data_IF_932899523810
#
_entry.id   IF_932899523810
#
_cell.length_a   1.000
_cell.length_b   1.000
_cell.length_c   1.000
_cell.angle_alpha   90.00
_cell.angle_beta   90.00
_cell.angle_gamma   90.00
#
_symmetry.space_group_name_H-M   'P 1'
#
loop_
_entity.id
_entity.type
_entity.pdbx_description
1 polymer ?
#
# COMPACT_ATOMS: atom_id res chain seq x y z
N UNK A 1 10.43 4.70 11.23
CA UNK A 1 9.94 3.71 10.03
C UNK A 1 9.14 4.68 9.43
N UNK A 2 8.35 5.85 9.36
CA UNK A 2 7.41 6.61 9.13
C UNK A 2 8.25 7.76 8.70
N UNK A 3 9.16 8.39 9.59
CA UNK A 3 10.28 9.25 9.30
C UNK A 3 11.43 9.14 7.98
N UNK A 4 11.72 7.98 8.12
CA UNK A 4 12.28 7.62 6.78
C UNK A 4 11.82 7.36 5.39
N UNK A 5 10.80 7.62 6.24
CA UNK A 5 9.46 7.69 4.45
C UNK A 5 9.58 8.91 4.29
N UNK A 6 9.11 9.69 5.33
CA UNK A 6 9.03 10.72 4.91
C UNK A 6 10.09 12.15 4.50
N UNK A 7 11.34 11.46 5.07
CA UNK A 7 12.39 12.28 3.78
C UNK A 7 12.52 11.76 2.64
N UNK A 8 12.22 10.66 2.31
CA UNK A 8 12.33 10.77 0.81
C UNK A 8 11.23 10.79 0.08
N UNK A 9 10.04 11.29 0.74
CA UNK A 9 8.68 11.50 0.03
C UNK A 9 7.87 12.69 1.22
N UNK A 10 8.57 13.92 1.33
CA UNK A 10 7.63 14.89 2.61
C UNK A 10 5.95 14.77 1.97
N UNK A 11 6.17 14.78 0.61
CA UNK A 11 4.46 15.00 0.30
C UNK A 11 3.39 13.66 0.64
N UNK A 12 4.04 12.87 1.09
CA UNK A 12 3.45 11.00 1.29
C UNK A 12 2.82 11.53 3.01
N UNK A 13 2.71 12.50 3.58
CA UNK A 13 2.70 12.59 4.94
C UNK A 13 0.86 12.53 4.94
N UNK A 14 0.81 13.42 3.77
CA UNK A 14 -0.70 13.23 3.72
C UNK A 14 -1.61 11.95 3.83
N UNK A 15 -1.16 10.55 2.98
CA UNK A 15 -1.31 9.43 3.24
C UNK A 15 -1.00 8.31 4.27
N UNK A 16 -0.72 9.04 5.61
CA UNK A 16 -0.59 8.52 7.00
C UNK A 16 -1.87 9.02 7.58
N UNK A 17 -2.70 8.39 7.84
CA UNK A 17 -3.87 7.96 9.34
C UNK A 17 -3.42 7.63 10.45
N UNK A 18 -3.53 7.96 11.53
CA UNK A 18 -3.36 7.41 13.16
C UNK A 18 -3.98 6.04 13.27
N UNK A 19 -2.78 4.92 13.29
CA UNK A 19 -2.91 3.74 13.81
C UNK A 19 -3.83 3.46 15.08
N UNK A 20 -4.04 2.40 15.21
CA UNK A 20 -4.99 1.80 16.32
C UNK A 20 -4.17 2.49 17.64
N UNK A 21 -2.55 2.10 17.27
CA UNK A 21 -2.37 2.65 18.47
C UNK A 21 -1.29 3.97 18.38
N UNK A 22 -0.98 4.75 19.32
CA UNK A 22 -0.34 6.12 19.22
C UNK A 22 0.78 6.68 18.42
N UNK A 23 1.76 5.37 18.64
CA UNK A 23 2.70 5.24 17.78
C UNK A 23 2.64 4.68 16.43
N UNK A 24 1.73 4.22 16.09
CA UNK A 24 1.66 3.54 15.04
C UNK A 24 0.45 4.75 13.80
N UNK A 25 1.03 4.40 12.25
CA UNK A 25 -0.03 4.71 11.46
C UNK A 25 -0.60 4.44 10.55
N UNK A 26 -1.11 4.07 9.56
CA UNK A 26 -1.81 3.33 8.87
C UNK A 26 -1.18 3.96 7.12
N UNK A 27 -1.03 3.72 6.31
CA UNK A 27 -0.91 4.16 5.14
C UNK A 27 -1.66 3.66 4.05
N UNK A 28 -2.11 4.65 3.31
CA UNK A 28 -3.56 4.68 2.53
C UNK A 28 -2.18 4.34 0.96
N UNK A 29 -1.97 2.96 1.05
CA UNK A 29 -1.38 2.32 0.20
C UNK A 29 -1.90 2.56 -1.47
N UNK A 30 -3.35 2.74 -1.64
CA UNK A 30 -3.38 3.10 -3.34
C UNK A 30 -3.55 4.30 -3.25
N UNK A 31 -4.21 5.64 -2.60
CA UNK A 31 -3.67 6.96 -2.56
C UNK A 31 -2.66 7.33 -2.76
N UNK A 32 -1.38 6.47 -2.19
CA UNK A 32 0.64 7.29 -2.34
C UNK A 32 0.55 6.37 -3.72
N UNK A 33 -0.37 5.57 -3.97
CA UNK A 33 0.05 4.65 -5.54
C UNK A 33 -0.05 5.57 -6.48
N UNK A 34 -1.19 5.80 -6.55
CA UNK A 34 -1.70 6.60 -7.58
C UNK A 34 -1.28 8.07 -7.56
N UNK A 35 -0.97 8.30 -6.78
CA UNK A 35 -0.07 9.75 -6.16
C UNK A 35 1.14 9.54 -7.28
N UNK A 36 2.30 8.73 -6.78
CA UNK A 36 3.10 7.93 -7.28
C UNK A 36 3.13 7.78 -9.07
N UNK A 37 2.31 7.46 -9.83
CA UNK A 37 2.14 7.32 -10.55
C UNK A 37 1.33 8.59 -11.44
N UNK A 38 0.56 9.36 -11.45
CA UNK A 38 0.26 10.35 -11.68
C UNK A 38 1.61 11.37 -11.51
N UNK A 39 2.43 11.66 -10.78
CA UNK A 39 3.50 12.27 -10.49
C UNK A 39 4.36 11.90 -11.35
N UNK A 40 4.63 10.96 -12.24
CA UNK A 40 6.04 10.29 -13.56
C UNK A 40 4.43 10.72 -14.77
N UNK A 41 3.53 10.81 -14.64
CA UNK A 41 2.61 11.24 -16.15
C UNK A 41 1.59 10.36 -16.79
N UNK A 42 1.67 8.83 -15.85
CA UNK A 42 0.43 8.23 -15.31
C UNK A 42 -0.76 8.85 -15.95
N UNK A 43 -1.71 9.08 -16.53
CA UNK A 43 -3.14 9.73 -16.65
C UNK A 43 -4.46 8.97 -16.24
N UNK A 44 -4.16 7.73 -16.26
CA UNK A 44 -5.53 6.43 -15.73
C UNK A 44 -4.94 5.60 -14.60
N UNK A 45 -5.73 5.62 -13.29
CA UNK A 45 -5.02 4.96 -12.69
C UNK A 45 -6.47 4.52 -12.14
N UNK A 46 -7.15 3.28 -12.37
CA UNK A 46 -7.86 2.33 -11.64
C UNK A 46 -7.60 1.72 -10.48
N UNK A 47 -8.22 2.60 -9.05
CA UNK A 47 -8.53 1.74 -7.83
C UNK A 47 -9.11 0.26 -8.12
N UNK A 48 -9.50 -1.02 -7.85
CA UNK A 48 -10.22 -1.73 -7.75
C UNK A 48 -10.91 -2.16 -6.72
N UNK A 49 -10.56 -1.08 -5.34
CA UNK A 49 -11.13 -1.08 -3.74
C UNK A 49 -11.11 -2.47 -3.15
N UNK A 50 -10.20 -3.27 -3.67
CA UNK A 50 -9.96 -4.46 -2.90
C UNK A 50 -9.31 -4.08 -1.92
N UNK A 51 -9.54 -4.22 -0.27
CA UNK A 51 -8.62 -4.38 0.51
C UNK A 51 -8.38 -5.74 0.71
N UNK A 52 -7.18 -6.45 0.69
CA UNK A 52 -6.87 -8.01 0.60
C UNK A 52 -6.78 -8.39 2.21
N UNK A 53 -7.11 -7.29 3.22
CA UNK A 53 -7.21 -7.38 4.60
C UNK A 53 -8.86 -7.73 4.70
N UNK A 54 -9.44 -6.80 4.42
CA UNK A 54 -11.01 -6.86 4.60
C UNK A 54 -11.94 -7.65 3.91
N UNK A 55 -11.34 -8.78 2.57
CA UNK A 55 -11.27 -9.68 2.01
C UNK A 55 -10.89 -11.07 1.96
N UNK A 56 -11.40 -11.75 3.19
CA UNK A 56 -10.35 -12.77 2.87
C UNK A 56 -11.29 -13.66 2.50
N UNK A 57 -10.21 -14.38 1.58
CA UNK A 57 -10.63 -15.82 0.48
C UNK A 57 -10.43 -15.16 -0.97
N UNK A 58 -10.39 -13.62 -1.62
CA UNK A 58 -10.07 -13.42 -2.92
C UNK A 58 -8.97 -13.44 -3.70
N UNK A 59 -7.85 -13.33 -2.18
CA UNK A 59 -6.53 -12.86 -2.56
C UNK A 59 -5.31 -13.31 -1.53
N UNK A 60 -4.43 -13.67 -1.61
CA UNK A 60 -3.47 -14.72 -1.09
C UNK A 60 -2.57 -13.63 -0.02
N UNK A 61 -2.56 -13.85 1.45
CA UNK A 61 -2.13 -12.84 1.70
C UNK A 61 -0.24 -13.00 2.15
N UNK A 62 0.98 -12.01 2.09
CA UNK A 62 1.71 -11.93 2.79
C UNK A 62 2.15 -11.36 4.64
N UNK A 63 1.43 -11.04 4.74
CA UNK A 63 0.45 -9.93 6.31
C UNK A 63 0.35 -11.03 7.59
N UNK A 64 -0.13 -12.38 7.01
CA UNK A 64 -0.79 -13.21 8.23
C UNK A 64 0.14 -14.34 8.24
N UNK A 65 1.08 -14.93 7.59
CA UNK A 65 1.73 -16.17 7.42
C UNK A 65 3.03 -16.17 7.08
N UNK A 66 4.51 -16.50 7.21
CA UNK A 66 5.55 -16.47 6.87
C UNK A 66 5.90 -17.58 5.15
N UNK A 67 5.21 -17.94 4.86
CA UNK A 67 5.18 -19.03 4.25
C UNK A 67 4.43 -19.38 2.99
N UNK A 68 4.18 -18.15 2.06
CA UNK A 68 3.16 -18.51 0.88
C UNK A 68 3.77 -18.29 -0.29
N UNK A 69 3.97 -19.80 -1.42
CA UNK A 69 4.56 -19.53 -2.59
C UNK A 69 3.94 -18.21 -3.43
N UNK A 70 5.17 -17.77 -3.93
CA UNK A 70 4.91 -16.82 -5.61
C UNK A 70 3.64 -17.22 -6.89
N UNK A 71 2.97 -16.60 -7.25
CA UNK A 71 2.01 -17.16 -8.30
C UNK A 71 3.28 -16.80 -9.60
N UNK A 72 3.49 -17.31 -10.29
CA UNK A 72 4.22 -17.31 -11.81
C UNK A 72 4.33 -16.20 -12.35
N UNK A 73 5.82 -16.33 -12.38
CA UNK A 73 6.61 -15.54 -13.40
C UNK A 73 6.34 -17.60 -13.93
N UNK A 74 5.55 -16.82 -15.68
CA UNK A 74 5.60 -17.90 -16.73
C UNK A 74 6.73 -17.13 -17.84
N UNK A 75 7.71 -18.70 -18.42
CA UNK A 75 8.61 -18.23 -18.72
C UNK A 75 8.51 -17.15 -20.15
#
# INVERSE_FOLDING_TARGET
MVDAFKQSFPQAERYFSPGRESEKRQLDLAGFAAWRLTSVGVVQVDDLEICTLAAPGKIFQLSRQPTTRRYGLRP
#
